data_IF_362862631754
#
_entry.id   IF_362862631754
#
_cell.length_a   1.000
_cell.length_b   1.000
_cell.length_c   1.000
_cell.angle_alpha   90.00
_cell.angle_beta   90.00
_cell.angle_gamma   90.00
#
_symmetry.space_group_name_H-M   'P 1'
#
loop_
_entity.id
_entity.type
_entity.pdbx_description
1 polymer ?
#
# COMPACT_ATOMS: atom_id res chain seq x y z
N UNK A 1 -32.38 3.12 -17.83
CA UNK A 1 -32.13 2.34 -16.74
C UNK A 1 -32.04 3.03 -15.35
N UNK A 2 -32.75 3.24 -14.62
CA UNK A 2 -32.52 3.81 -13.14
C UNK A 2 -31.99 2.80 -12.49
N UNK A 3 -30.80 3.04 -12.24
CA UNK A 3 -30.47 1.96 -11.01
C UNK A 3 -30.76 2.28 -9.87
N UNK A 4 -31.75 1.29 -9.27
CA UNK A 4 -31.76 1.90 -8.00
C UNK A 4 -30.84 1.12 -6.63
N UNK A 5 -29.72 1.76 -6.08
CA UNK A 5 -28.56 0.64 -5.26
C UNK A 5 -29.77 0.60 -3.95
N UNK A 6 -30.33 -0.76 -3.76
CA UNK A 6 -30.87 -1.01 -2.73
C UNK A 6 -29.91 -1.95 -2.17
N UNK A 7 -29.32 -1.70 -0.56
CA UNK A 7 -28.82 -2.49 -0.07
C UNK A 7 -28.93 -4.06 -0.02
N UNK A 8 -28.35 -4.65 0.11
CA UNK A 8 -28.78 -6.30 0.16
C UNK A 8 -28.88 -6.73 1.83
N UNK A 9 -30.39 -6.91 2.19
CA UNK A 9 -30.64 -7.24 3.33
C UNK A 9 -30.60 -8.95 3.80
N UNK A 10 -29.71 -9.49 4.66
CA UNK A 10 -30.00 -11.04 5.71
C UNK A 10 -30.27 -10.37 6.76
N UNK A 11 -31.14 -11.97 7.00
CA UNK A 11 -31.43 -12.19 8.90
C UNK A 11 -31.28 -13.39 8.93
N UNK A 12 -30.13 -13.41 9.90
CA UNK A 12 -29.73 -14.86 10.71
C UNK A 12 -31.27 -15.56 10.96
N UNK A 13 -32.35 -15.20 11.00
CA UNK A 13 -33.23 -15.71 11.27
C UNK A 13 -33.97 -16.56 10.07
N UNK A 14 -33.41 -16.01 8.91
CA UNK A 14 -33.95 -16.94 7.54
C UNK A 14 -33.31 -18.66 7.40
N UNK A 15 -34.56 -19.24 6.95
CA UNK A 15 -33.70 -20.61 6.94
C UNK A 15 -33.16 -20.37 5.98
N UNK A 16 -32.98 -19.23 4.97
CA UNK A 16 -31.76 -19.76 3.67
C UNK A 16 -30.45 -18.58 3.87
N UNK A 17 -30.52 -17.97 5.28
CA UNK A 17 -29.36 -16.93 5.77
C UNK A 17 -27.67 -17.67 5.04
N UNK A 18 -27.77 -19.05 5.97
CA UNK A 18 -26.40 -19.23 5.77
C UNK A 18 -25.46 -19.64 4.16
N UNK A 19 -26.76 -19.97 2.90
CA UNK A 19 -26.25 -20.07 1.86
C UNK A 19 -26.68 -18.84 1.01
N UNK A 20 -27.27 -17.69 1.70
CA UNK A 20 -27.44 -16.49 0.97
C UNK A 20 -26.05 -15.41 1.38
N UNK A 21 -25.53 -15.81 2.68
CA UNK A 21 -24.46 -15.43 3.27
C UNK A 21 -22.91 -15.77 2.46
N UNK A 22 -23.07 -17.19 2.62
CA UNK A 22 -22.29 -18.06 1.71
C UNK A 22 -22.01 -17.29 0.08
N UNK A 23 -22.89 -17.22 -0.58
CA UNK A 23 -22.91 -16.20 -1.64
C UNK A 23 -22.47 -15.00 -2.05
N UNK A 24 -21.90 -14.04 -0.91
CA UNK A 24 -21.21 -13.12 -0.68
C UNK A 24 -20.11 -13.06 0.14
N UNK A 25 -19.49 -14.02 0.29
CA UNK A 25 -18.61 -14.14 0.69
C UNK A 25 -16.96 -14.76 -0.66
N UNK A 26 -17.52 -15.18 -1.84
CA UNK A 26 -16.95 -15.53 -2.67
C UNK A 26 -16.56 -14.14 -3.63
N UNK A 27 -15.31 -14.00 -4.37
CA UNK A 27 -14.66 -13.06 -5.00
C UNK A 27 -14.42 -13.80 -6.54
N UNK A 28 -14.77 -13.56 -7.45
CA UNK A 28 -14.67 -14.42 -8.58
C UNK A 28 -13.58 -14.30 -9.30
N UNK A 29 -12.95 -15.66 -9.91
CA UNK A 29 -11.60 -16.87 -10.39
C UNK A 29 -11.20 -16.08 -11.35
N UNK A 30 -12.17 -15.88 -12.51
CA UNK A 30 -12.12 -15.45 -13.76
C UNK A 30 -11.08 -14.65 -14.22
N UNK A 31 -11.19 -13.90 -14.11
CA UNK A 31 -10.63 -12.25 -14.03
C UNK A 31 -9.34 -12.26 -13.66
N UNK A 32 -8.74 -13.43 -12.75
CA UNK A 32 -7.55 -13.71 -12.17
C UNK A 32 -6.75 -14.22 -13.60
N UNK A 33 -7.04 -14.94 -14.01
CA UNK A 33 -5.85 -15.85 -15.03
C UNK A 33 -5.35 -15.54 -16.45
N UNK A 34 -5.90 -14.39 -16.54
CA UNK A 34 -5.34 -13.09 -17.85
C UNK A 34 -4.77 -12.29 -17.33
N UNK A 35 -4.87 -11.72 -15.74
CA UNK A 35 -3.85 -10.65 -15.60
C UNK A 35 -2.98 -11.50 -15.17
N UNK A 36 -2.54 -12.70 -14.07
CA UNK A 36 -1.43 -13.18 -14.04
C UNK A 36 -0.30 -13.75 -14.76
N UNK A 37 -1.15 -14.04 -15.95
CA UNK A 37 -0.13 -14.50 -16.97
C UNK A 37 0.39 -13.14 -17.73
N UNK A 38 -0.32 -11.84 -17.84
CA UNK A 38 0.30 -10.93 -18.24
C UNK A 38 1.23 -10.16 -17.22
N UNK A 39 1.37 -10.57 -16.17
CA UNK A 39 2.08 -10.03 -14.69
C UNK A 39 3.28 -10.72 -14.78
N UNK A 40 3.57 -12.27 -14.65
CA UNK A 40 4.42 -13.27 -14.98
C UNK A 40 5.15 -12.85 -16.46
N UNK A 41 4.53 -12.15 -17.37
CA UNK A 41 4.98 -11.38 -18.63
C UNK A 41 6.02 -10.47 -18.44
N UNK A 42 5.84 -9.86 -17.85
CA UNK A 42 6.25 -8.38 -17.87
C UNK A 42 6.90 -8.64 -16.45
N UNK A 43 7.18 -9.66 -14.98
CA UNK A 43 8.31 -9.93 -14.38
C UNK A 43 9.05 -10.38 -14.91
N UNK A 44 9.38 -11.42 -15.54
CA UNK A 44 10.09 -12.04 -16.59
C UNK A 44 10.95 -11.11 -17.24
N UNK A 45 10.11 -10.11 -17.92
CA UNK A 45 10.87 -9.46 -18.98
C UNK A 45 12.03 -7.99 -18.31
N UNK A 46 11.27 -7.88 -17.14
CA UNK A 46 12.21 -6.54 -16.35
C UNK A 46 12.87 -7.63 -15.93
N UNK A 47 12.98 -8.50 -15.06
CA UNK A 47 14.15 -9.45 -14.39
C UNK A 47 15.22 -9.62 -15.97
N UNK A 48 14.94 -9.82 -16.96
CA UNK A 48 15.72 -10.04 -17.82
C UNK A 48 16.29 -8.69 -18.90
N UNK A 49 15.78 -7.63 -18.44
CA UNK A 49 16.41 -6.25 -19.30
C UNK A 49 16.43 -4.96 -18.55
N UNK A 50 16.21 -5.20 -17.50
CA UNK A 50 15.96 -4.18 -16.42
C UNK A 50 15.58 -2.84 -17.02
N UNK A 51 16.10 -1.86 -16.83
CA UNK A 51 15.54 -0.56 -16.90
C UNK A 51 14.81 0.10 -18.20
N UNK A 52 15.13 -1.11 -19.01
CA UNK A 52 14.87 -0.82 -20.77
C UNK A 52 13.06 -1.59 -20.49
N UNK A 53 12.86 -2.56 -19.98
CA UNK A 53 11.80 -2.92 -19.86
C UNK A 53 10.90 -2.22 -19.15
N UNK A 54 11.08 -1.48 -17.85
CA UNK A 54 10.75 -0.68 -16.88
C UNK A 54 10.02 0.64 -17.72
N UNK A 55 11.31 1.34 -18.41
CA UNK A 55 10.40 2.40 -18.95
C UNK A 55 9.71 2.27 -20.48
N UNK A 56 10.28 1.26 -21.26
CA UNK A 56 8.63 0.86 -21.93
C UNK A 56 7.30 0.29 -21.68
N UNK A 57 7.16 -0.33 -20.12
CA UNK A 57 5.76 -0.59 -19.40
C UNK A 57 5.29 0.94 -19.14
N UNK A 58 6.54 1.59 -18.37
CA UNK A 58 5.94 3.27 -17.64
C UNK A 58 5.60 3.72 -19.08
N UNK A 59 6.04 3.94 -20.45
CA UNK A 59 5.71 4.41 -21.43
C UNK A 59 4.26 4.34 -21.82
N UNK A 60 4.14 3.12 -21.97
CA UNK A 60 2.65 2.31 -22.12
C UNK A 60 1.93 2.70 -21.59
N UNK A 61 1.97 2.81 -20.16
CA UNK A 61 0.74 2.38 -19.16
C UNK A 61 0.63 2.86 -18.24
N UNK A 62 1.53 4.53 -18.28
CA UNK A 62 1.61 5.94 -17.43
C UNK A 62 1.58 6.79 -18.72
N UNK A 63 1.51 6.44 -19.95
CA UNK A 63 2.18 7.32 -21.13
C UNK A 63 3.32 8.56 -20.98
N UNK A 64 3.79 8.19 -20.45
CA UNK A 64 5.16 8.89 -19.54
C UNK A 64 6.25 8.47 -20.26
N UNK A 65 6.73 9.34 -21.14
CA UNK A 65 8.10 9.21 -21.69
C UNK A 65 9.30 9.60 -20.99
N UNK A 66 10.67 8.81 -20.86
CA UNK A 66 11.81 9.57 -20.12
C UNK A 66 12.93 8.93 -21.10
N UNK A 67 14.05 9.26 -20.78
CA UNK A 67 14.97 9.44 -21.73
C UNK A 67 16.09 8.35 -21.03
N UNK A 68 15.97 7.83 -19.68
CA UNK A 68 16.37 7.02 -18.58
C UNK A 68 15.46 7.08 -17.57
N UNK A 69 15.46 5.82 -16.83
CA UNK A 69 14.99 5.43 -15.61
C UNK A 69 15.57 6.31 -14.86
N UNK A 70 16.57 7.10 -14.60
CA UNK A 70 17.45 7.99 -13.62
C UNK A 70 16.59 8.97 -14.11
N UNK A 71 16.08 9.41 -14.67
CA UNK A 71 15.41 10.87 -15.01
C UNK A 71 13.89 10.80 -14.47
N UNK A 72 13.29 9.48 -13.97
CA UNK A 72 12.18 9.04 -13.39
C UNK A 72 12.18 8.80 -12.05
N UNK A 73 13.79 9.02 -11.17
CA UNK A 73 14.17 9.26 -9.92
C UNK A 73 13.34 10.86 -9.71
N UNK A 74 13.00 10.86 -8.21
CA UNK A 74 12.31 12.30 -7.58
C UNK A 74 13.32 12.33 -6.49
N UNK A 75 14.32 13.88 -6.76
CA UNK A 75 15.45 14.55 -5.99
C UNK A 75 14.61 14.51 -4.49
N UNK A 76 15.49 14.76 -3.25
CA UNK A 76 15.44 15.20 -1.95
C UNK A 76 14.81 16.66 -2.48
N UNK A 77 15.24 17.33 -3.36
CA UNK A 77 15.07 18.85 -3.34
C UNK A 77 13.70 18.84 -3.64
N UNK A 78 13.19 17.94 -5.02
CA UNK A 78 11.79 18.25 -5.36
C UNK A 78 10.95 17.63 -4.32
N UNK A 79 10.78 16.90 -3.78
CA UNK A 79 9.85 16.45 -2.72
C UNK A 79 10.10 17.53 -1.56
N UNK A 80 11.27 18.39 -0.79
CA UNK A 80 11.24 19.67 -0.05
C UNK A 80 9.98 20.83 -0.57
N UNK A 81 10.62 20.57 -2.19
CA UNK A 81 10.27 21.81 -2.69
C UNK A 81 8.24 21.56 -2.97
N UNK A 82 7.83 20.68 -2.55
CA UNK A 82 6.47 19.95 -3.01
C UNK A 82 6.36 20.66 -1.37
N UNK A 83 6.73 19.59 -0.22
CA UNK A 83 6.33 19.99 1.01
C UNK A 83 6.24 21.67 1.27
N UNK A 84 7.08 22.22 0.55
CA UNK A 84 7.36 23.93 1.12
C UNK A 84 5.86 24.66 0.16
N UNK A 85 5.76 24.05 -0.76
CA UNK A 85 4.62 25.03 -1.59
C UNK A 85 2.92 24.58 -1.44
N UNK A 86 2.93 23.63 -0.76
CA UNK A 86 1.63 23.16 -0.02
C UNK A 86 1.32 24.36 0.84
N UNK A 87 -0.09 24.36 0.93
CA UNK A 87 -0.70 25.24 2.28
C UNK A 87 -0.15 24.97 3.71
N UNK A 88 -0.16 25.54 4.41
CA UNK A 88 -0.17 25.57 6.02
C UNK A 88 -0.64 24.86 6.85
N UNK A 89 -1.62 25.22 6.37
CA UNK A 89 -2.71 24.15 7.14
C UNK A 89 -2.90 22.35 6.86
N UNK A 90 -2.25 22.25 5.55
CA UNK A 90 -1.74 21.08 4.80
C UNK A 90 -0.52 20.50 5.35
N UNK A 91 0.62 21.52 5.45
CA UNK A 91 1.88 20.71 6.09
C UNK A 91 1.63 20.39 7.75
N UNK A 92 0.95 21.70 8.68
CA UNK A 92 0.49 20.72 9.61
C UNK A 92 -0.10 20.20 9.85
N UNK A 93 -1.20 19.41 9.00
CA UNK A 93 -1.76 18.43 9.36
C UNK A 93 -1.41 16.65 9.26
N UNK A 94 -0.05 17.44 7.84
CA UNK A 94 1.20 15.90 7.39
C UNK A 94 1.97 16.38 8.49
N UNK A 95 2.33 16.79 9.46
CA UNK A 95 3.56 16.66 9.99
C UNK A 95 2.87 16.29 11.80
N UNK A 96 1.22 16.67 11.53
CA UNK A 96 0.44 15.95 13.01
C UNK A 96 0.46 14.48 12.76
N UNK A 97 0.09 14.55 11.71
CA UNK A 97 -0.29 12.63 11.55
C UNK A 97 0.84 11.90 11.28
N UNK A 98 2.04 12.42 10.74
CA UNK A 98 3.34 11.77 10.87
C UNK A 98 3.52 11.49 12.70
N UNK A 99 3.64 12.64 13.58
CA UNK A 99 4.43 12.28 14.56
C UNK A 99 2.85 11.34 15.51
N UNK A 100 2.40 10.90 15.27
CA UNK A 100 1.03 10.15 15.59
C UNK A 100 1.09 8.78 15.24
N UNK A 101 1.39 9.03 13.73
CA UNK A 101 2.05 7.50 13.69
C UNK A 101 3.43 6.82 13.81
N UNK A 102 4.57 7.65 14.58
CA UNK A 102 5.52 8.04 15.09
C UNK A 102 5.47 7.12 15.98
N UNK A 103 5.14 7.95 16.74
CA UNK A 103 4.26 7.70 18.35
C UNK A 103 4.14 6.34 18.75
N UNK A 104 2.98 6.52 17.87
CA UNK A 104 2.47 4.82 17.99
C UNK A 104 3.50 4.01 17.91
N UNK A 105 4.36 3.50 16.54
CA UNK A 105 4.81 2.52 16.41
C UNK A 105 6.57 2.64 17.31
N UNK A 106 6.50 3.38 17.39
CA UNK A 106 7.81 3.53 18.72
C UNK A 106 7.26 2.97 20.10
N UNK A 107 6.04 3.13 20.39
CA UNK A 107 5.74 2.22 21.61
C UNK A 107 5.45 0.90 21.38
N UNK A 108 4.80 0.45 20.34
CA UNK A 108 4.97 -1.05 19.84
C UNK A 108 6.33 -1.48 19.93
N UNK A 109 7.35 -0.68 19.23
CA UNK A 109 8.78 -1.36 19.28
C UNK A 109 9.41 -1.25 20.23
N UNK A 110 8.82 -0.25 21.11
CA UNK A 110 9.39 -0.91 23.04
C UNK A 110 8.56 -2.01 23.49
N UNK A 111 7.40 -2.66 23.35
CA UNK A 111 6.25 -3.41 23.33
C UNK A 111 6.97 -4.75 23.19
N UNK A 112 7.13 -5.14 22.08
CA UNK A 112 7.64 -6.29 21.30
C UNK A 112 8.44 -6.40 20.36
N UNK A 113 9.48 -5.22 19.84
CA UNK A 113 10.28 -5.10 18.64
C UNK A 113 11.63 -5.19 19.54
N UNK A 114 12.07 -5.22 20.68
CA UNK A 114 13.64 -5.41 21.05
C UNK A 114 14.17 -6.20 21.13
N UNK A 115 15.02 -6.61 20.88
CA UNK A 115 16.22 -8.03 21.48
C UNK A 115 16.18 -8.37 23.13
N UNK A 116 16.09 -9.37 23.59
CA UNK A 116 16.80 -9.86 24.53
C UNK A 116 17.05 -11.21 24.83
N UNK A 117 17.58 -11.01 25.82
CA UNK A 117 18.03 -12.65 26.47
C UNK A 117 17.83 -12.61 27.84
N UNK A 118 17.90 -14.04 28.02
CA UNK A 118 17.65 -14.69 29.52
C UNK A 118 18.14 -15.98 29.71
N UNK A 119 18.59 -16.59 30.69
CA UNK A 119 19.18 -18.02 31.09
C UNK A 119 18.53 -18.40 32.27
N UNK A 120 17.66 -19.74 31.19
CA UNK A 120 16.91 -20.91 32.16
C UNK A 120 17.78 -21.37 33.20
N UNK A 121 16.77 -22.32 34.02
CA UNK A 121 17.11 -22.91 35.23
C UNK A 121 18.22 -23.80 34.97
N UNK A 122 18.30 -24.30 34.03
CA UNK A 122 19.56 -25.44 33.62
C UNK A 122 20.86 -24.53 33.20
N UNK A 123 20.77 -23.22 33.07
CA UNK A 123 21.68 -22.08 32.79
C UNK A 123 22.35 -21.61 31.14
N UNK A 124 21.09 -22.10 30.31
CA UNK A 124 21.48 -22.20 28.89
C UNK A 124 20.89 -21.07 28.34
N UNK A 125 21.73 -19.93 27.27
CA UNK A 125 21.35 -18.55 26.97
C UNK A 125 20.03 -18.59 26.06
N UNK A 126 18.70 -18.22 26.29
CA UNK A 126 18.09 -17.82 25.42
C UNK A 126 18.01 -16.75 25.27
N UNK A 127 16.93 -16.29 24.23
CA UNK A 127 16.92 -15.11 23.57
C UNK A 127 16.52 -14.89 22.22
N UNK A 128 15.87 -13.31 21.69
CA UNK A 128 15.26 -12.82 20.77
C UNK A 128 16.48 -11.90 19.84
N UNK A 129 16.94 -11.83 18.97
CA UNK A 129 17.36 -11.02 18.08
C UNK A 129 17.10 -10.38 17.53
N UNK A 130 16.54 -8.96 17.23
CA UNK A 130 15.69 -8.05 16.16
C UNK A 130 16.59 -7.22 15.49
N UNK A 131 16.33 -7.30 14.11
CA UNK A 131 17.25 -6.23 13.32
C UNK A 131 16.22 -5.78 12.32
N UNK A 132 16.58 -4.85 11.48
CA UNK A 132 15.45 -3.78 10.57
C UNK A 132 16.04 -4.73 9.08
N UNK A 133 15.13 -4.97 8.31
CA UNK A 133 15.72 -4.89 7.16
C UNK A 133 16.26 -3.82 6.53
N UNK A 134 17.46 -4.10 5.37
CA UNK A 134 18.44 -3.26 5.02
C UNK A 134 17.91 -2.37 4.00
N UNK A 135 17.14 -3.16 3.00
CA UNK A 135 16.01 -2.15 2.28
C UNK A 135 14.29 -2.44 2.48
N UNK A 136 13.45 -1.71 2.20
CA UNK A 136 12.24 -2.01 1.94
C UNK A 136 11.73 -0.92 0.60
N UNK A 137 10.91 -1.56 -0.33
CA UNK A 137 10.14 -1.17 -1.21
C UNK A 137 8.77 -0.46 -1.12
N UNK A 138 8.30 0.60 -0.89
CA UNK A 138 6.87 1.15 -0.54
C UNK A 138 5.85 1.65 -2.03
N UNK A 139 4.87 0.63 -2.25
CA UNK A 139 4.27 1.07 -3.60
C UNK A 139 3.13 1.80 -3.01
N UNK A 140 2.83 3.22 -3.65
CA UNK A 140 2.15 3.82 -3.21
C UNK A 140 1.01 4.48 -4.74
N UNK A 141 -0.34 4.07 -4.75
CA UNK A 141 -0.91 4.11 -5.93
C UNK A 141 -1.00 5.68 -6.39
N UNK A 142 -0.98 5.80 -7.86
CA UNK A 142 -1.19 7.19 -8.60
C UNK A 142 -2.53 7.88 -8.85
N UNK A 143 -2.51 8.80 -9.32
CA UNK A 143 -4.09 9.23 -9.60
C UNK A 143 -5.20 9.42 -8.88
N UNK A 144 -5.95 9.42 -8.82
CA UNK A 144 -7.44 9.55 -7.93
C UNK A 144 -7.08 8.86 -6.77
N UNK A 145 -6.66 7.97 -6.23
CA UNK A 145 -6.32 6.93 -5.46
C UNK A 145 -4.88 7.35 -4.67
N UNK A 146 -4.32 8.72 -4.99
CA UNK A 146 -2.71 9.11 -4.77
C UNK A 146 -2.96 9.86 -3.36
N UNK A 147 -3.11 9.11 -2.13
CA UNK A 147 -3.01 9.21 -0.95
C UNK A 147 -1.65 9.54 0.35
N UNK A 148 -1.69 10.59 0.74
CA UNK A 148 -0.51 11.02 1.26
C UNK A 148 -0.20 9.84 2.51
N UNK A 149 -1.67 10.05 3.10
CA UNK A 149 -1.48 8.97 4.29
C UNK A 149 -1.04 7.48 3.96
N UNK A 150 -1.29 6.73 2.82
CA UNK A 150 -0.50 5.63 2.56
C UNK A 150 1.10 5.48 2.43
N UNK A 151 1.41 6.93 2.43
CA UNK A 151 3.11 6.90 2.58
C UNK A 151 3.56 7.22 3.67
N UNK A 152 2.91 8.04 4.76
CA UNK A 152 2.97 7.95 6.15
C UNK A 152 2.76 6.53 6.70
N UNK A 153 2.29 5.97 6.43
CA UNK A 153 1.65 4.58 7.05
C UNK A 153 2.80 3.85 6.51
N UNK A 154 3.26 3.50 5.39
CA UNK A 154 4.31 2.88 5.22
C UNK A 154 5.79 3.01 5.76
N UNK A 155 6.19 4.18 5.36
CA UNK A 155 7.33 4.78 5.29
C UNK A 155 8.15 4.71 6.75
N UNK A 156 7.12 5.38 7.48
CA UNK A 156 7.18 6.07 9.03
C UNK A 156 7.65 4.79 9.91
N UNK A 157 6.82 3.69 9.95
CA UNK A 157 7.57 2.11 10.88
C UNK A 157 8.40 1.65 10.60
N UNK A 158 8.87 1.88 9.17
CA UNK A 158 9.76 1.47 7.96
C UNK A 158 11.47 1.93 9.06
N UNK A 159 11.09 3.17 9.55
CA UNK A 159 12.35 4.44 10.15
C UNK A 159 12.04 3.56 11.04
N UNK A 160 10.73 3.96 12.16
CA UNK A 160 10.98 3.16 13.46
C UNK A 160 12.03 2.08 13.86
N UNK A 161 11.58 1.40 13.02
CA UNK A 161 12.40 -0.45 12.65
C UNK A 161 13.94 0.03 12.43
N UNK A 162 14.03 0.81 11.76
CA UNK A 162 15.38 1.17 11.49
C UNK A 162 16.05 0.61 10.13
N UNK A 163 14.88 0.33 9.30
CA UNK A 163 15.53 0.53 7.99
C UNK A 163 16.19 1.03 7.41
N UNK A 164 17.39 0.69 6.74
CA UNK A 164 18.36 1.90 6.08
C UNK A 164 18.25 2.45 5.16
N UNK A 165 17.47 1.66 4.14
CA UNK A 165 17.02 2.17 2.81
C UNK A 165 15.58 2.39 2.29
N UNK A 166 14.53 3.28 2.18
CA UNK A 166 13.29 3.35 2.25
C UNK A 166 12.49 3.39 0.58
N UNK A 167 12.66 2.82 0.22
CA UNK A 167 12.68 3.17 -1.66
C UNK A 167 11.03 3.60 -1.94
N UNK A 168 10.48 4.51 -2.21
CA UNK A 168 8.94 4.75 -2.92
C UNK A 168 9.05 4.47 -4.20
N UNK A 169 7.98 3.90 -4.74
CA UNK A 169 7.30 3.53 -6.04
C UNK A 169 6.47 4.87 -6.57
N UNK A 170 5.82 5.64 -7.10
CA UNK A 170 4.19 5.85 -7.43
C UNK A 170 4.30 6.19 -8.99
N UNK A 171 3.45 5.93 -9.82
CA UNK A 171 2.95 6.05 -10.94
C UNK A 171 2.41 7.61 -11.05
N UNK A 172 2.78 8.21 -11.86
CA UNK A 172 2.52 9.59 -12.41
C UNK A 172 1.80 10.08 -13.95
N UNK A 173 0.87 9.23 -13.84
CA UNK A 173 -0.06 8.91 -15.32
C UNK A 173 -0.03 10.30 -15.84
N UNK A 174 0.33 10.58 -17.30
CA UNK A 174 0.84 12.02 -18.23
C UNK A 174 2.05 12.69 -17.33
N UNK A 175 2.66 12.38 -16.19
CA UNK A 175 3.38 13.36 -15.51
C UNK A 175 3.12 14.00 -14.63
N UNK A 176 1.54 13.52 -14.54
CA UNK A 176 0.86 14.68 -13.06
C UNK A 176 1.37 13.75 -11.62
N UNK A 177 2.25 15.05 -11.29
CA UNK A 177 2.49 14.72 -9.86
C UNK A 177 1.59 15.44 -8.97
N UNK A 178 1.21 13.95 -7.53
CA UNK A 178 0.62 15.23 -6.49
C UNK A 178 0.98 15.40 -5.55
N UNK A 179 1.26 16.48 -5.41
CA UNK A 179 2.31 17.63 -4.34
C UNK A 179 2.09 17.06 -2.65
N UNK A 180 0.99 17.06 -2.63
CA UNK A 180 0.81 16.32 -1.35
C UNK A 180 1.26 15.30 -0.82
N UNK A 181 1.58 14.15 -1.88
CA UNK A 181 2.16 12.75 -1.79
C UNK A 181 3.64 12.88 -1.86
N UNK A 182 3.92 13.47 -2.38
CA UNK A 182 5.58 14.51 -2.43
C UNK A 182 5.92 15.28 -0.92
N UNK A 183 5.44 15.76 -0.83
CA UNK A 183 5.34 16.52 0.33
C UNK A 183 5.16 15.31 1.76
N UNK A 184 4.45 14.52 1.79
CA UNK A 184 4.33 13.22 2.48
C UNK A 184 5.61 12.38 2.59
N UNK A 185 6.41 12.04 1.48
CA UNK A 185 7.26 11.55 1.35
C UNK A 185 8.58 12.28 2.06
N UNK A 186 8.39 13.25 1.43
CA UNK A 186 9.91 14.69 2.40
C UNK A 186 9.56 13.96 4.22
N UNK A 187 8.25 14.27 4.40
CA UNK A 187 7.83 14.26 6.02
C UNK A 187 8.04 12.38 6.60
N UNK A 188 8.09 11.94 5.69
CA UNK A 188 7.89 10.55 6.18
C UNK A 188 9.54 9.76 5.83
N UNK A 189 10.34 10.26 5.15
CA UNK A 189 12.04 10.61 4.98
C UNK A 189 12.12 9.74 4.30
N UNK A 190 11.08 9.45 3.08
CA UNK A 190 11.54 8.03 1.90
C UNK A 190 12.86 8.73 1.49
N UNK A 191 13.93 7.85 1.55
CA UNK A 191 15.47 7.46 0.97
C UNK A 191 15.14 7.81 -0.61
N UNK A 192 14.72 7.27 -1.40
CA UNK A 192 14.69 7.14 -3.24
C UNK A 192 13.40 7.26 -3.48
N UNK A 193 12.83 7.99 -4.16
CA UNK A 193 11.48 7.83 -4.72
C UNK A 193 11.69 7.97 -6.42
N UNK A 194 10.57 6.92 -7.32
CA UNK A 194 10.34 6.93 -8.27
C UNK A 194 9.53 6.90 -9.40
N UNK A 195 9.21 7.38 -9.94
CA UNK A 195 8.10 7.67 -10.95
C UNK A 195 7.54 6.91 -11.95
N UNK A 196 7.06 5.58 -11.45
CA UNK A 196 6.69 4.21 -12.07
C UNK A 196 5.94 3.48 -11.18
N UNK A 197 4.70 2.99 -11.52
CA UNK A 197 3.68 1.88 -10.90
C UNK A 197 3.81 0.71 -11.60
N UNK A 198 2.99 -0.01 -11.25
CA UNK A 198 2.58 -1.26 -11.75
C UNK A 198 2.87 -2.19 -11.69
N UNK A 199 2.99 -3.35 -12.52
CA UNK A 199 3.99 -4.86 -11.57
C UNK A 199 5.60 -4.71 -12.56
N UNK A 200 5.47 -3.52 -13.43
CA UNK A 200 6.98 -3.35 -13.85
C UNK A 200 7.95 -2.49 -12.34
N UNK A 201 7.08 -1.90 -11.53
CA UNK A 201 7.74 -1.13 -10.46
C UNK A 201 7.78 -2.43 -9.38
N UNK A 202 6.90 -3.35 -9.17
CA UNK A 202 7.10 -4.10 -8.16
C UNK A 202 8.40 -5.26 -8.73
N UNK A 203 8.41 -5.47 -10.08
CA UNK A 203 8.99 -6.75 -10.45
C UNK A 203 10.57 -5.72 -10.45
N UNK A 204 10.74 -4.05 -10.59
CA UNK A 204 11.89 -3.55 -10.49
C UNK A 204 12.60 -3.52 -8.80
N UNK A 205 11.43 -3.43 -7.94
CA UNK A 205 11.78 -3.54 -6.45
C UNK A 205 12.71 -4.71 -6.36
N UNK A 206 11.81 -6.06 -7.10
CA UNK A 206 12.07 -7.17 -6.04
C UNK A 206 12.96 -8.05 -6.98
N UNK A 207 13.48 -7.74 -7.72
CA UNK A 207 14.51 -7.78 -8.66
C UNK A 207 15.90 -7.52 -8.41
N UNK A 208 15.78 -5.80 -8.23
CA UNK A 208 16.42 -4.76 -8.90
C UNK A 208 16.73 -4.50 -10.01
N UNK A 209 17.07 -3.62 -10.70
CA UNK A 209 17.47 -2.70 -11.97
C UNK A 209 19.06 -2.50 -12.12
N UNK A 210 19.37 -1.84 -13.09
CA UNK A 210 20.75 -0.91 -13.44
C UNK A 210 20.18 0.15 -12.27
N UNK A 211 19.02 0.81 -12.12
CA UNK A 211 18.98 2.16 -11.51
C UNK A 211 17.93 2.02 -10.11
N UNK A 212 17.18 1.24 -10.20
CA UNK A 212 16.39 0.81 -8.93
C UNK A 212 17.13 -0.58 -8.15
N UNK A 213 17.44 -0.04 -7.23
CA UNK A 213 18.07 -1.21 -5.91
C UNK A 213 16.95 -2.52 -5.40
N UNK A 214 17.33 -3.75 -5.74
CA UNK A 214 16.50 -4.52 -4.79
C UNK A 214 16.41 -4.28 -3.82
N UNK A 215 15.08 -4.49 -3.13
CA UNK A 215 14.40 -4.74 -1.93
C UNK A 215 14.44 -5.94 -1.32
N UNK A 216 14.57 -5.92 0.18
CA UNK A 216 14.28 -7.66 0.71
C UNK A 216 12.67 -7.24 1.43
N UNK A 217 11.53 -6.51 1.04
CA UNK A 217 10.44 -6.62 1.29
C UNK A 217 9.36 -5.25 0.62
N UNK A 218 8.47 -5.79 -0.11
CA UNK A 218 7.55 -4.60 -1.01
C UNK A 218 6.34 -4.82 -0.15
N UNK A 219 5.94 -3.14 0.52
CA UNK A 219 4.83 -2.64 0.95
C UNK A 219 4.09 -1.93 0.65
N UNK A 220 2.53 -1.74 0.47
CA UNK A 220 1.49 -0.75 0.21
C UNK A 220 0.72 -1.23 -0.81
N UNK A 221 -0.54 -1.19 -0.97
CA UNK A 221 -2.01 -1.39 -1.78
C UNK A 221 -1.27 -0.87 -2.73
N UNK A 222 -2.22 -1.67 -3.97
CA UNK A 222 -2.00 -1.42 -5.40
C UNK A 222 -3.43 -2.08 -6.23
N UNK A 223 -3.42 -1.91 -7.29
CA UNK A 223 -4.66 -2.54 -8.52
C UNK A 223 -4.25 -3.70 -8.02
N UNK A 224 -4.80 -5.10 -9.56
CA UNK A 224 -4.72 -6.49 -9.40
C UNK A 224 -3.62 -6.53 -9.77
N UNK A 225 -2.96 -5.75 -11.27
CA UNK A 225 -1.71 -6.10 -11.48
C UNK A 225 -0.51 -5.91 -10.25
N UNK A 226 -0.77 -4.86 -9.51
CA UNK A 226 0.35 -5.48 -8.37
C UNK A 226 -0.11 -5.83 -6.97
N UNK A 227 -1.10 -6.37 -6.94
CA UNK A 227 -1.77 -7.39 -6.23
C UNK A 227 -1.08 -8.84 -6.44
N UNK A 228 -0.96 -9.07 -8.07
CA UNK A 228 -0.82 -9.88 -8.31
C UNK A 228 0.55 -10.19 -8.59
N UNK A 229 1.69 -8.88 -9.09
CA UNK A 229 2.94 -8.88 -9.12
C UNK A 229 3.58 -9.87 -7.29
N UNK A 230 3.32 -8.83 -6.73
CA UNK A 230 3.24 -9.07 -5.25
C UNK A 230 3.20 -10.53 -4.52
N UNK A 231 2.28 -11.29 -5.26
CA UNK A 231 1.98 -12.83 -5.33
C UNK A 231 2.95 -13.38 -5.69
N UNK A 232 3.64 -13.01 -7.27
CA UNK A 232 4.23 -13.44 -7.96
C UNK A 232 5.75 -13.43 -7.13
N UNK A 233 6.14 -12.22 -6.69
CA UNK A 233 7.69 -12.07 -6.56
C UNK A 233 7.76 -12.66 -4.75
N UNK A 234 6.83 -12.94 -3.95
CA UNK A 234 7.32 -13.44 -2.72
C UNK A 234 7.65 -14.65 -2.35
N UNK A 235 8.74 -14.78 -1.64
CA UNK A 235 9.78 -15.74 -1.53
C UNK A 235 10.78 -15.26 -2.24
N UNK A 236 10.73 -14.52 -3.37
CA UNK A 236 11.91 -13.82 -3.73
C UNK A 236 12.36 -12.14 -2.50
N UNK A 237 11.33 -11.58 -2.47
CA UNK A 237 11.19 -11.07 -1.43
C UNK A 237 10.45 -10.71 -0.55
N UNK A 238 9.73 -10.75 0.87
CA UNK A 238 8.85 -10.37 1.88
C UNK A 238 7.54 -9.42 0.98
N UNK A 239 6.28 -9.55 1.75
CA UNK A 239 4.95 -8.77 1.05
C UNK A 239 4.55 -8.42 2.66
N UNK A 240 3.73 -7.21 2.58
CA UNK A 240 2.99 -7.15 3.83
C UNK A 240 1.44 -7.99 3.65
N UNK A 241 0.65 -8.34 2.21
CA UNK A 241 -0.51 -9.12 2.28
C UNK A 241 -1.08 -8.36 0.98
N UNK A 242 -1.85 -9.26 -0.26
CA UNK A 242 -2.18 -9.25 -1.15
C UNK A 242 -3.37 -8.32 -0.80
N UNK A 243 -3.52 -7.13 -1.08
CA UNK A 243 -4.66 -6.58 -0.70
C UNK A 243 -5.93 -6.90 -1.73
N UNK A 244 -6.73 -7.29 -0.97
CA UNK A 244 -8.69 -7.06 -1.91
C UNK A 244 -9.22 -6.17 -1.30
N UNK A 245 -10.52 -5.45 -1.76
CA UNK A 245 -11.07 -4.97 -1.68
C UNK A 245 -11.65 -4.39 -0.63
N UNK A 246 -11.61 -2.79 -0.12
CA UNK A 246 -11.41 -2.44 1.18
C UNK A 246 -13.11 -2.90 1.34
N UNK A 247 -13.33 -2.93 3.29
CA UNK A 247 -14.33 -3.41 3.46
C UNK A 247 -14.52 -2.39 5.12
N UNK A 248 -15.48 -2.43 5.41
CA UNK A 248 -16.16 -1.76 6.67
C UNK A 248 -17.47 -2.77 7.50
N UNK A 249 -17.22 -3.26 8.56
CA UNK A 249 -18.19 -3.33 9.41
C UNK A 249 -18.78 -2.91 10.88
N UNK A 250 -19.95 -2.48 10.46
CA UNK A 250 -20.44 -1.15 11.28
C UNK A 250 -21.49 -2.17 12.52
N UNK A 251 -21.15 -2.31 13.42
CA UNK A 251 -22.39 -3.18 14.75
C UNK A 251 -22.91 -1.57 15.03
N UNK A 252 -24.03 -1.82 15.00
CA UNK A 252 -24.56 -0.78 15.68
C UNK A 252 -26.11 -1.44 16.40
N UNK A 253 -26.50 -0.82 17.90
CA UNK A 253 -27.64 -1.36 18.76
C UNK A 253 -28.46 -0.68 18.58
N UNK A 254 -28.62 0.35 17.46
CA UNK A 254 -29.59 1.70 17.77
C UNK A 254 -29.43 2.74 18.81
N UNK A 255 -28.87 2.72 19.95
CA UNK A 255 -28.22 4.17 20.34
C UNK A 255 -27.57 5.40 20.11
N UNK A 256 -26.90 4.66 18.49
CA UNK A 256 -26.03 5.88 17.46
C UNK A 256 -27.04 6.80 16.78
N UNK A 257 -27.02 7.66 16.53
CA UNK A 257 -27.78 8.36 15.48
C UNK A 257 -27.53 7.65 14.39
N UNK A 258 -28.72 7.70 13.57
CA UNK A 258 -28.37 6.61 11.85
C UNK A 258 -27.93 7.51 10.64
N UNK A 259 -27.78 8.77 10.92
CA UNK A 259 -27.05 9.56 10.02
C UNK A 259 -25.01 9.20 10.41
N UNK A 260 -25.00 9.39 11.77
CA UNK A 260 -23.39 9.32 11.76
C UNK A 260 -23.11 7.68 11.42
N UNK A 261 -23.73 6.24 11.57
CA UNK A 261 -23.71 5.24 10.90
C UNK A 261 -23.74 5.31 9.05
N UNK A 262 -24.81 6.16 8.85
CA UNK A 262 -24.58 5.81 7.41
C UNK A 262 -23.37 6.41 6.82
N UNK A 263 -23.02 7.87 7.24
CA UNK A 263 -21.55 7.96 6.98
C UNK A 263 -20.35 7.73 7.54
N UNK A 264 -20.30 6.56 8.39
CA UNK A 264 -19.54 5.78 8.43
C UNK A 264 -19.76 4.56 7.15
N UNK A 265 -20.65 3.80 6.80
CA UNK A 265 -20.89 2.96 5.74
C UNK A 265 -20.72 4.13 4.63
N UNK A 266 -20.63 5.02 3.93
CA UNK A 266 -20.05 6.06 3.11
C UNK A 266 -18.39 6.18 3.15
N UNK A 267 -18.07 6.41 4.08
CA UNK A 267 -16.90 6.56 3.92
C UNK A 267 -15.85 5.64 3.60
N UNK A 268 -16.17 4.49 3.81
CA UNK A 268 -15.92 3.34 2.85
C UNK A 268 -15.95 3.05 1.69
N UNK A 269 -17.51 2.98 1.07
CA UNK A 269 -18.00 3.57 0.11
C UNK A 269 -17.50 4.18 -1.00
N UNK A 270 -16.89 5.12 -0.84
CA UNK A 270 -16.41 5.83 -1.54
C UNK A 270 -14.71 5.70 -1.87
N UNK A 271 -14.18 4.60 -0.98
CA UNK A 271 -12.87 4.74 -1.38
C UNK A 271 -12.58 3.27 -2.70
N UNK A 272 -13.66 2.69 -3.12
CA UNK A 272 -13.47 2.07 -4.33
C UNK A 272 -14.90 1.42 -4.85
N UNK A 273 -14.96 0.97 -6.03
CA UNK A 273 -16.50 0.61 -6.84
C UNK A 273 -16.39 -0.38 -6.27
N UNK A 274 -15.69 -1.30 -5.80
CA UNK A 274 -15.37 -2.63 -5.65
C UNK A 274 -15.58 -2.57 -3.95
N UNK A 275 -15.43 -1.68 -2.84
CA UNK A 275 -15.77 -1.36 -1.50
C UNK A 275 -16.80 -1.90 -0.92
N UNK A 276 -16.76 -2.74 0.24
CA UNK A 276 -17.94 -2.91 0.69
C UNK A 276 -18.15 -3.05 2.44
N UNK A 277 -19.46 -2.10 2.42
CA UNK A 277 -20.06 -1.39 3.67
C UNK A 277 -20.77 -2.48 4.25
N UNK A 278 -21.00 -3.11 5.50
CA UNK A 278 -21.78 -3.73 6.04
C UNK A 278 -22.26 -3.55 7.56
N UNK A 279 -23.53 -2.83 7.66
CA UNK A 279 -24.27 -2.79 9.05
C UNK A 279 -25.17 -4.32 9.52
N UNK A 280 -24.41 -3.97 11.26
CA UNK A 280 -25.24 -5.17 11.82
C UNK A 280 -25.88 -4.41 12.35
N UNK A 281 -27.20 -5.11 12.82
CA UNK A 281 -28.09 -4.19 14.10
C UNK A 281 -28.92 -5.11 14.36
N UNK A 282 -29.63 -5.20 15.83
CA UNK A 282 -30.37 -6.51 16.09
C UNK A 282 -31.76 -6.11 15.85
#
# INVERSE_FOLDING_TARGET
>A
MKFIAAPLRLSSASPTFESDFAARLHWSADQDAAIEKRVADILADVRQRGDAAVLEYTARFDALQAPTLQALELTQAELKAAFDAIPAAQREALQAAAARVRSYHEAQKKACGESWSYRDADGSLLGQKVTPLDRVGIYVPGGKAAYPSSVLMNAIPAHVAGVGEIIMVVPTPGGEKNPLVLAAAYVAGVTRAFTIGGAQAVAALAYGTQTVPKVDKITGPGNAYVASAKKHVFGTVGIDMIAGPSEILVLADGSTPADWVAMDLFSQAEHDELAQSILLCP
#
